data_IF_570263752086
#
_entry.id   IF_570263752086
#
_cell.length_a   1.000
_cell.length_b   1.000
_cell.length_c   1.000
_cell.angle_alpha   90.00
_cell.angle_beta   90.00
_cell.angle_gamma   90.00
#
_symmetry.space_group_name_H-M   'P 1'
#
loop_
_entity.id
_entity.type
_entity.pdbx_description
1 polymer ?
#
# COMPACT_ATOMS: atom_id res chain seq x y z
N UNK A 1 2.18 -19.18 -50.93
CA UNK A 1 2.63 -17.75 -50.27
C UNK A 1 3.02 -18.21 -48.99
N UNK A 2 3.79 -18.53 -48.37
CA UNK A 2 3.72 -18.23 -46.90
C UNK A 2 2.93 -17.02 -46.50
N UNK A 3 2.08 -17.33 -45.37
CA UNK A 3 1.60 -17.09 -44.11
C UNK A 3 2.14 -15.80 -43.75
N UNK A 4 1.67 -14.90 -43.69
CA UNK A 4 2.90 -13.79 -42.81
C UNK A 4 2.19 -13.80 -41.22
N UNK A 5 3.14 -14.04 -40.86
CA UNK A 5 3.33 -13.83 -39.38
C UNK A 5 2.82 -12.87 -38.91
N UNK A 6 1.97 -12.81 -38.14
CA UNK A 6 1.40 -11.70 -37.38
C UNK A 6 1.83 -11.54 -36.37
N UNK A 7 2.68 -10.53 -36.09
CA UNK A 7 3.05 -10.63 -34.73
C UNK A 7 1.80 -10.24 -33.89
N UNK A 8 1.98 -10.91 -32.62
CA UNK A 8 0.76 -10.99 -31.45
C UNK A 8 0.72 -9.51 -31.11
N UNK A 9 0.05 -8.32 -30.67
CA UNK A 9 0.26 -7.11 -31.04
C UNK A 9 0.89 -7.03 -29.40
N UNK A 10 2.20 -6.30 -29.34
CA UNK A 10 2.63 -6.01 -28.04
C UNK A 10 2.17 -5.28 -26.91
N UNK A 11 1.33 -5.59 -25.81
CA UNK A 11 0.23 -5.29 -24.68
C UNK A 11 1.51 -4.17 -24.84
N UNK A 12 0.46 -3.12 -24.06
CA UNK A 12 1.24 -2.00 -23.74
C UNK A 12 1.07 -2.24 -22.21
N UNK A 13 2.71 -1.93 -22.01
CA UNK A 13 3.10 -1.35 -20.67
C UNK A 13 2.27 -0.38 -19.53
N UNK A 14 1.87 -0.86 -19.10
CA UNK A 14 1.38 0.30 -17.75
C UNK A 14 1.64 0.07 -16.92
N UNK A 15 2.17 1.56 -16.80
CA UNK A 15 3.12 2.54 -15.54
C UNK A 15 2.45 2.98 -14.68
N UNK A 16 3.61 3.43 -13.43
CA UNK A 16 3.07 3.78 -12.47
C UNK A 16 3.87 5.46 -12.54
N UNK A 17 3.03 6.47 -12.82
CA UNK A 17 3.46 7.58 -13.34
C UNK A 17 3.21 8.61 -11.84
N UNK A 18 2.87 8.39 -11.16
CA UNK A 18 3.06 9.42 -9.44
C UNK A 18 2.35 8.64 -8.95
N UNK A 19 2.45 8.91 -7.28
CA UNK A 19 2.13 8.50 -5.90
C UNK A 19 2.12 9.23 -5.23
N UNK A 20 0.84 9.49 -4.34
CA UNK A 20 0.65 10.27 -3.51
C UNK A 20 0.21 9.77 -1.93
N UNK A 21 1.02 9.61 -0.99
CA UNK A 21 0.61 9.91 0.53
C UNK A 21 0.44 10.59 1.52
N UNK A 22 -0.25 10.04 2.93
CA UNK A 22 -0.25 10.89 3.98
C UNK A 22 0.13 9.87 5.23
N UNK A 23 0.82 10.12 6.06
CA UNK A 23 1.68 9.16 6.91
C UNK A 23 2.29 9.58 8.52
N UNK A 24 2.22 8.84 9.51
CA UNK A 24 2.72 9.33 10.42
C UNK A 24 4.35 10.00 10.76
N UNK A 25 5.06 9.53 9.60
CA UNK A 25 5.95 10.13 9.19
C UNK A 25 6.49 11.66 7.83
N UNK A 26 5.43 11.32 6.88
CA UNK A 26 5.44 12.46 6.18
C UNK A 26 4.19 13.11 6.43
N UNK A 27 4.03 13.89 5.45
CA UNK A 27 2.89 15.25 4.76
C UNK A 27 2.24 14.95 3.59
N UNK A 28 3.27 13.94 2.72
CA UNK A 28 3.31 13.65 1.38
C UNK A 28 4.14 12.22 0.98
N UNK A 29 4.20 11.54 0.18
CA UNK A 29 4.49 10.59 -0.38
C UNK A 29 6.66 10.49 -0.57
N UNK A 30 7.04 11.93 -0.91
CA UNK A 30 8.10 12.52 -0.77
C UNK A 30 8.95 12.13 0.65
N UNK A 31 8.20 12.74 1.75
CA UNK A 31 8.29 12.38 3.07
C UNK A 31 8.80 11.66 3.79
N UNK A 32 7.47 10.70 3.33
CA UNK A 32 7.13 9.25 4.02
C UNK A 32 8.28 8.33 3.31
N UNK A 33 8.54 8.64 2.39
CA UNK A 33 9.62 7.33 1.88
C UNK A 33 11.07 8.31 2.45
N UNK A 34 11.45 9.13 2.75
CA UNK A 34 12.51 9.59 2.68
C UNK A 34 12.64 9.15 4.38
N UNK A 35 11.27 9.26 5.41
CA UNK A 35 11.33 8.67 6.47
C UNK A 35 11.61 7.22 6.58
N UNK A 36 10.62 6.31 5.80
CA UNK A 36 10.81 5.03 5.94
C UNK A 36 12.59 4.31 5.44
N UNK A 37 13.05 5.18 4.52
CA UNK A 37 14.41 4.46 4.29
C UNK A 37 15.36 5.03 4.98
N UNK A 38 15.31 6.15 6.23
CA UNK A 38 16.02 6.55 7.21
C UNK A 38 15.76 5.86 8.26
N UNK A 39 14.83 4.58 8.45
CA UNK A 39 13.89 4.31 9.89
C UNK A 39 13.73 5.21 10.69
N UNK A 40 13.22 6.50 10.44
CA UNK A 40 12.63 6.97 11.07
C UNK A 40 11.05 6.93 11.40
N UNK A 41 10.85 6.31 12.62
CA UNK A 41 9.30 6.07 13.39
C UNK A 41 8.81 7.63 14.31
N UNK A 42 7.68 7.97 14.17
CA UNK A 42 7.04 8.71 14.88
C UNK A 42 6.01 7.81 16.15
N UNK A 43 6.32 6.22 16.23
CA UNK A 43 5.78 6.19 17.27
C UNK A 43 5.29 6.97 18.61
N UNK A 44 4.44 6.41 19.34
CA UNK A 44 4.27 7.60 20.50
C UNK A 44 2.93 6.89 21.05
N UNK A 45 2.71 6.92 22.58
CA UNK A 45 1.74 6.53 23.36
C UNK A 45 0.67 7.42 23.14
N UNK A 46 -0.82 6.83 22.82
CA UNK A 46 -2.20 7.04 22.54
C UNK A 46 -2.43 7.78 24.23
N UNK A 47 -2.59 8.62 24.62
CA UNK A 47 -2.84 8.57 26.04
C UNK A 47 -4.55 8.69 26.44
N UNK A 48 -5.44 8.50 25.07
CA UNK A 48 -7.01 8.35 24.85
C UNK A 48 -7.12 6.50 25.11
N UNK A 49 -5.99 5.79 24.92
CA UNK A 49 -6.16 4.30 24.65
C UNK A 49 -5.20 3.79 25.78
N UNK A 50 -5.65 2.45 26.32
CA UNK A 50 -5.16 2.12 27.46
C UNK A 50 -4.83 0.63 27.41
N UNK A 51 -4.08 -0.65 27.96
CA UNK A 51 -4.09 -1.47 27.73
C UNK A 51 -5.24 -2.20 28.12
N UNK A 52 -6.27 -2.94 27.99
CA UNK A 52 -7.63 -3.81 28.51
C UNK A 52 -6.82 -4.98 29.43
N UNK A 53 -7.77 -4.50 30.51
CA UNK A 53 -7.23 -5.44 31.83
C UNK A 53 -7.93 -6.84 32.01
N UNK A 54 -6.84 -7.46 32.23
CA UNK A 54 -8.48 -8.28 33.52
C UNK A 54 -8.51 -7.69 34.19
N UNK A 55 -10.05 -7.90 34.98
CA UNK A 55 -10.04 -7.77 36.72
C UNK A 55 -9.53 -8.26 37.61
N UNK A 56 -7.93 -7.88 37.78
CA UNK A 56 -7.64 -8.38 38.60
C UNK A 56 -7.16 -6.85 39.35
N UNK A 57 -7.72 -6.84 40.93
CA UNK A 57 -7.26 -6.02 42.06
C UNK A 57 -5.73 -5.70 42.11
N UNK A 58 -5.48 -6.23 41.88
CA UNK A 58 -3.72 -6.82 42.00
C UNK A 58 -2.74 -6.23 40.79
N UNK A 59 -3.59 -5.87 39.83
CA UNK A 59 -2.97 -5.32 38.11
C UNK A 59 -2.05 -4.41 39.03
N UNK A 60 -0.89 -3.69 38.07
CA UNK A 60 -0.15 -2.88 37.76
C UNK A 60 -1.31 -1.67 36.70
N UNK A 61 -0.70 -0.64 36.71
CA UNK A 61 -1.88 0.41 36.69
C UNK A 61 -1.78 0.48 34.70
N UNK A 62 -2.75 0.60 34.38
CA UNK A 62 -2.73 0.49 32.26
C UNK A 62 -1.80 0.94 32.19
N UNK A 63 -1.11 0.79 31.04
CA UNK A 63 -0.29 1.77 30.17
C UNK A 63 -1.19 1.73 29.08
N UNK A 64 -0.64 3.43 28.43
CA UNK A 64 -1.33 3.94 26.94
C UNK A 64 -0.37 3.04 26.21
N UNK A 65 -1.69 2.57 25.17
CA UNK A 65 -1.00 1.87 24.17
C UNK A 65 -0.03 2.89 23.29
N UNK A 66 1.18 2.00 22.74
CA UNK A 66 1.83 2.78 21.41
C UNK A 66 1.71 2.90 19.95
N UNK A 67 0.97 3.73 19.35
CA UNK A 67 0.73 4.07 17.89
C UNK A 67 1.49 4.60 16.88
N UNK A 68 1.45 4.45 15.93
CA UNK A 68 2.01 5.78 14.77
C UNK A 68 0.77 6.07 14.32
N UNK A 69 0.61 7.29 14.89
CA UNK A 69 -0.59 8.62 14.72
C UNK A 69 0.03 9.80 13.60
N UNK A 70 -0.72 9.80 12.93
CA UNK A 70 -0.24 11.24 11.83
C UNK A 70 -0.82 12.28 13.37
N UNK A 71 0.14 13.12 13.48
CA UNK A 71 0.44 14.08 14.17
C UNK A 71 0.31 15.88 13.43
N UNK A 72 0.56 15.46 12.17
CA UNK A 72 0.20 17.16 11.97
C UNK A 72 -1.01 17.05 11.17
N UNK A 73 -2.01 16.28 11.01
CA UNK A 73 -3.07 16.79 10.80
C UNK A 73 -4.16 16.43 11.65
N UNK A 74 -5.05 17.74 12.23
CA UNK A 74 -5.82 17.83 13.27
C UNK A 74 -7.27 18.33 12.83
N UNK A 75 -8.56 17.55 13.07
CA UNK A 75 -9.45 17.59 13.00
C UNK A 75 -11.02 16.82 14.04
N UNK A 76 -11.79 17.89 13.85
CA UNK A 76 -13.07 17.36 14.70
C UNK A 76 -13.51 15.76 14.25
N UNK A 77 -13.47 15.77 13.41
CA UNK A 77 -13.62 14.28 12.81
C UNK A 77 -13.57 12.52 13.49
N UNK A 78 -11.99 13.13 13.96
CA UNK A 78 -11.08 12.14 14.59
C UNK A 78 -10.72 11.74 16.06
N UNK A 79 -11.51 13.14 16.64
CA UNK A 79 -11.69 13.69 17.94
C UNK A 79 -13.19 13.21 18.37
N UNK A 80 -13.89 13.22 17.74
CA UNK A 80 -15.43 12.76 17.32
C UNK A 80 -15.45 10.97 17.22
N UNK A 81 -14.26 10.41 16.79
CA UNK A 81 -14.60 8.95 16.55
C UNK A 81 -15.37 8.72 15.59
N UNK A 82 -15.40 9.53 14.08
CA UNK A 82 -16.00 9.45 13.02
C UNK A 82 -15.09 8.68 11.95
N UNK A 83 -15.03 7.53 12.28
CA UNK A 83 -14.16 7.15 10.95
C UNK A 83 -13.93 6.91 9.61
N UNK A 84 -15.87 6.60 9.13
CA UNK A 84 -15.80 7.02 7.83
C UNK A 84 -14.94 8.62 7.10
N UNK A 85 -15.52 9.52 8.10
CA UNK A 85 -14.97 10.72 7.69
C UNK A 85 -13.47 11.04 7.89
N UNK A 86 -12.93 10.42 8.85
CA UNK A 86 -11.07 10.69 9.08
C UNK A 86 -10.92 9.43 7.95
N UNK A 87 -11.28 8.47 7.50
CA UNK A 87 -10.67 7.55 6.45
C UNK A 87 -10.74 8.93 5.26
N UNK A 88 -11.72 9.46 4.80
CA UNK A 88 -12.10 10.04 3.75
C UNK A 88 -11.33 11.26 3.98
N UNK A 89 -10.69 12.00 4.99
CA UNK A 89 -9.79 13.04 5.07
C UNK A 89 -8.53 11.99 4.87
N UNK A 90 -8.15 11.25 5.13
CA UNK A 90 -6.73 11.33 4.87
C UNK A 90 -6.82 10.66 3.50
N UNK A 91 -7.84 10.00 3.05
CA UNK A 91 -7.98 9.69 1.49
C UNK A 91 -7.44 10.79 0.90
N UNK A 92 -8.21 12.12 0.87
CA UNK A 92 -8.46 13.45 0.28
C UNK A 92 -6.75 14.06 -0.06
N UNK A 93 -6.15 13.80 1.40
CA UNK A 93 -4.65 13.96 1.56
C UNK A 93 -3.70 13.81 0.40
N UNK A 94 -3.88 12.37 0.71
CA UNK A 94 -3.14 11.53 -0.29
C UNK A 94 -3.68 11.45 -1.46
N UNK A 95 -4.83 11.92 -1.72
CA UNK A 95 -5.31 12.10 -3.14
C UNK A 95 -5.03 13.08 -3.54
N UNK A 96 -4.79 14.22 -2.87
CA UNK A 96 -4.01 15.61 -3.54
C UNK A 96 -2.69 15.51 -3.53
N UNK A 97 -1.78 15.28 -2.89
CA UNK A 97 -0.48 14.42 -3.41
C UNK A 97 -0.44 14.10 -4.78
N UNK A 98 -1.00 13.30 -4.87
CA UNK A 98 -1.05 12.51 -6.12
C UNK A 98 -1.28 13.44 -7.32
N UNK A 99 -2.20 14.21 -6.94
CA UNK A 99 -2.75 15.10 -8.17
C UNK A 99 -1.70 15.96 -8.31
N UNK A 100 -1.18 16.75 -7.36
CA UNK A 100 0.01 17.62 -7.62
C UNK A 100 1.15 17.34 -8.33
N UNK A 101 1.40 15.12 -8.12
CA UNK A 101 2.83 14.89 -8.87
C UNK A 101 2.49 14.72 -9.93
N UNK A 102 0.26 14.41 -10.52
CA UNK A 102 0.03 13.69 -11.90
C UNK A 102 0.69 14.69 -13.14
N UNK A 103 0.47 15.81 -12.41
CA UNK A 103 0.37 17.01 -13.97
C UNK A 103 -0.92 16.92 -14.45
N UNK A 104 -1.85 16.56 -13.89
CA UNK A 104 -3.35 16.68 -14.90
C UNK A 104 -3.47 17.92 -15.25
N UNK A 105 -3.74 18.39 -16.89
CA UNK A 105 -4.70 19.26 -16.89
C UNK A 105 -6.12 19.61 -16.51
N UNK A 106 -6.36 20.78 -16.43
CA UNK A 106 -7.23 21.13 -15.71
C UNK A 106 -8.78 20.54 -17.09
N UNK A 107 -8.59 20.11 -18.26
CA UNK A 107 -9.25 19.44 -19.16
C UNK A 107 -10.40 18.47 -18.23
N UNK A 108 -11.74 18.98 -18.58
CA UNK A 108 -12.79 18.18 -17.99
C UNK A 108 -13.27 17.06 -18.60
N UNK A 109 -12.57 16.28 -19.47
CA UNK A 109 -12.57 14.97 -20.01
C UNK A 109 -11.52 13.83 -19.97
N UNK A 110 -11.22 14.04 -18.76
CA UNK A 110 -10.24 12.63 -18.56
C UNK A 110 -11.02 11.44 -17.50
N UNK A 111 -10.79 10.75 -18.55
CA UNK A 111 -11.59 8.96 -18.67
C UNK A 111 -10.79 8.55 -17.26
N UNK A 112 -10.88 9.06 -15.65
CA UNK A 112 -10.08 8.62 -14.35
C UNK A 112 -10.91 7.83 -14.03
N UNK A 113 -10.38 6.77 -13.20
CA UNK A 113 -11.08 5.73 -12.78
C UNK A 113 -10.29 5.55 -11.37
N UNK A 114 -11.58 5.21 -10.20
CA UNK A 114 -10.54 5.08 -8.96
C UNK A 114 -10.75 4.16 -8.45
N UNK A 115 -10.09 3.73 -7.30
CA UNK A 115 -10.01 2.05 -6.37
C UNK A 115 -9.58 2.60 -5.61
N UNK A 116 -10.06 1.95 -4.56
CA UNK A 116 -9.59 2.34 -3.12
C UNK A 116 -10.27 1.20 -2.74
N UNK A 117 -9.07 0.64 -1.65
CA UNK A 117 -9.10 -0.01 -0.47
C UNK A 117 -9.52 0.49 0.72
N UNK A 118 -10.83 -0.02 1.44
CA UNK A 118 -10.78 0.55 2.86
C UNK A 118 -10.90 -0.86 3.72
N UNK A 119 -11.23 -0.44 5.54
CA UNK A 119 -11.11 -1.34 5.81
C UNK A 119 -12.15 -2.58 6.51
N UNK A 120 -12.21 -3.81 6.25
CA UNK A 120 -12.89 -5.12 6.74
C UNK A 120 -13.12 -5.36 7.75
N UNK A 121 -14.26 -5.60 8.45
CA UNK A 121 -14.35 -6.54 9.47
C UNK A 121 -13.94 -5.12 10.87
N UNK A 122 -14.36 -4.40 10.84
CA UNK A 122 -14.44 -3.18 11.77
C UNK A 122 -15.48 -3.45 12.28
N UNK A 123 -15.66 -3.29 13.84
CA UNK A 123 -16.84 -2.76 14.97
C UNK A 123 -17.31 -1.31 14.24
N UNK A 124 -18.82 -1.75 13.75
CA UNK A 124 -19.61 -0.56 13.19
C UNK A 124 -18.90 0.21 12.35
N UNK A 125 -18.31 -0.88 11.06
CA UNK A 125 -17.31 -0.16 10.47
C UNK A 125 -17.53 -0.92 9.31
N UNK A 126 -18.11 -0.54 7.52
CA UNK A 126 -18.28 -1.25 7.00
C UNK A 126 -18.78 -0.91 5.24
N UNK A 127 -19.47 -2.03 4.61
CA UNK A 127 -20.26 -1.06 3.24
C UNK A 127 -21.25 -0.01 3.83
N UNK A 128 -21.82 -0.32 4.94
CA UNK A 128 -23.11 0.91 5.33
C UNK A 128 -22.60 2.18 5.32
N UNK A 129 -21.07 2.35 5.58
CA UNK A 129 -20.35 3.51 6.12
C UNK A 129 -20.18 3.84 4.50
N UNK A 130 -19.51 3.20 3.65
CA UNK A 130 -19.09 3.84 2.26
C UNK A 130 -20.23 4.89 1.13
N UNK A 131 -21.32 5.46 1.75
CA UNK A 131 -22.06 6.85 1.29
C UNK A 131 -21.63 8.01 1.83
N UNK A 132 -21.12 7.66 3.62
CA UNK A 132 -20.52 9.01 4.24
C UNK A 132 -19.43 9.26 3.90
N UNK A 133 -18.47 7.92 3.51
CA UNK A 133 -16.96 8.28 3.08
C UNK A 133 -16.94 8.56 1.75
N UNK A 134 -17.87 8.27 0.77
CA UNK A 134 -17.90 9.33 -0.34
C UNK A 134 -18.54 10.35 -0.74
N UNK A 135 -19.33 10.70 0.48
CA UNK A 135 -19.53 12.14 0.55
C UNK A 135 -18.75 13.05 0.86
N UNK A 136 -18.00 12.46 1.98
CA UNK A 136 -17.23 13.07 2.48
C UNK A 136 -15.69 13.53 1.88
N UNK A 137 -15.26 12.60 0.83
CA UNK A 137 -14.53 12.54 0.29
C UNK A 137 -14.63 13.13 -1.18
N UNK A 138 -15.81 13.23 -1.20
CA UNK A 138 -16.03 14.04 -3.10
C UNK A 138 -16.34 15.39 -2.35
N UNK A 139 -16.71 15.92 -1.24
CA UNK A 139 -17.00 17.09 -0.61
C UNK A 139 -14.88 17.86 -1.17
N UNK A 140 -14.13 17.13 -0.68
CA UNK A 140 -12.87 17.30 -0.46
C UNK A 140 -12.05 17.35 -1.63
N UNK A 141 -12.25 16.80 -2.44
CA UNK A 141 -11.94 16.41 -3.77
C UNK A 141 -12.58 16.74 -5.20
N UNK A 142 -13.92 16.80 -4.99
CA UNK A 142 -14.77 17.30 -6.49
C UNK A 142 -15.35 16.17 -6.78
N UNK A 143 -16.98 15.85 -7.32
CA UNK A 143 -17.81 14.78 -7.48
C UNK A 143 -17.62 14.38 -8.70
N UNK A 144 -16.85 14.99 -9.29
CA UNK A 144 -17.15 14.92 -11.24
C UNK A 144 -16.10 14.42 -11.87
N UNK A 145 -14.93 14.08 -10.57
CA UNK A 145 -13.41 14.02 -11.10
C UNK A 145 -13.32 12.33 -11.93
N UNK A 146 -14.33 11.29 -11.30
CA UNK A 146 -14.36 10.23 -11.55
C UNK A 146 -15.29 9.51 -12.64
N UNK A 147 -14.95 8.62 -13.86
CA UNK A 147 -15.68 8.08 -15.00
C UNK A 147 -16.09 6.89 -14.58
N UNK A 148 -15.05 6.35 -13.21
CA UNK A 148 -15.69 4.67 -12.65
C UNK A 148 -14.95 5.11 -11.13
N UNK A 149 -15.60 4.61 -10.11
CA UNK A 149 -15.43 4.22 -8.50
C UNK A 149 -15.60 2.90 -8.17
N UNK A 150 -14.63 2.52 -7.79
CA UNK A 150 -14.47 1.10 -7.28
C UNK A 150 -14.07 1.25 -5.67
N UNK A 151 -14.82 0.95 -4.93
CA UNK A 151 -14.69 0.79 -3.39
C UNK A 151 -14.62 -0.68 -2.64
N UNK A 152 -13.72 -1.44 -2.06
CA UNK A 152 -13.36 -2.40 -1.74
C UNK A 152 -12.80 -2.34 -0.33
N UNK A 153 -14.05 -3.02 0.51
CA UNK A 153 -13.82 -3.08 2.17
C UNK A 153 -12.82 -4.55 2.25
N UNK A 154 -11.40 -4.43 2.64
CA UNK A 154 -10.80 -5.87 2.51
C UNK A 154 -10.04 -5.68 3.57
N UNK A 155 -8.02 -6.28 3.06
CA UNK A 155 -7.21 -6.42 3.93
C UNK A 155 -6.35 -5.77 3.42
N UNK A 156 -4.75 -6.05 3.59
CA UNK A 156 -3.53 -5.48 3.48
C UNK A 156 -3.25 -6.05 1.97
N UNK A 157 -3.63 -6.75 1.05
CA UNK A 157 -3.26 -7.05 0.01
C UNK A 157 -4.22 -6.82 -0.75
N UNK A 158 -5.40 -6.10 -0.74
CA UNK A 158 -6.54 -5.37 -1.67
C UNK A 158 -6.21 -4.66 -2.46
N UNK A 159 -5.42 -4.07 -2.39
CA UNK A 159 -4.76 -2.97 -3.25
C UNK A 159 -4.00 -3.72 -4.37
N UNK A 160 -3.34 -4.66 -4.02
CA UNK A 160 -2.54 -5.57 -5.24
C UNK A 160 -3.97 -5.89 -6.02
N UNK A 161 -4.77 -6.78 -6.00
CA UNK A 161 -5.62 -6.51 -6.45
C UNK A 161 -6.78 -5.67 -7.32
N UNK A 162 -6.79 -4.93 -6.56
CA UNK A 162 -7.57 -3.41 -7.29
C UNK A 162 -6.66 -2.84 -8.58
N UNK A 163 -5.12 -2.97 -8.72
CA UNK A 163 -4.04 -2.89 -9.64
C UNK A 163 -4.69 -3.45 -10.73
N UNK A 164 -4.86 -4.98 -10.49
CA UNK A 164 -5.58 -5.32 -11.67
C UNK A 164 -6.72 -5.60 -12.45
N UNK A 165 -7.50 -4.85 -11.36
CA UNK A 165 -9.02 -4.63 -12.01
C UNK A 165 -9.04 -3.57 -12.74
N UNK A 166 -8.17 -2.33 -12.32
CA UNK A 166 -8.08 -0.98 -12.73
C UNK A 166 -7.36 -1.44 -14.46
N UNK A 167 -5.96 -2.54 -14.51
CA UNK A 167 -5.84 -2.41 -15.41
C UNK A 167 -6.57 -3.09 -16.49
N UNK A 168 -7.30 -4.13 -15.86
CA UNK A 168 -8.12 -4.73 -16.91
C UNK A 168 -8.90 -3.69 -17.54
N UNK A 169 -9.34 -2.61 -16.60
CA UNK A 169 -10.45 -1.61 -17.49
C UNK A 169 -9.84 -0.48 -18.53
N UNK A 170 -7.87 -0.38 -17.74
CA UNK A 170 -7.40 0.66 -18.82
C UNK A 170 -7.40 -0.76 -20.05
N UNK A 171 -7.18 -1.59 -20.42
CA UNK A 171 -6.89 -2.45 -21.60
C UNK A 171 -8.31 -2.42 -22.26
N UNK A 172 -9.29 -2.70 -21.55
CA UNK A 172 -11.17 -2.61 -22.23
C UNK A 172 -11.13 -1.05 -22.45
N UNK A 173 -10.06 -0.14 -22.65
CA UNK A 173 -10.45 1.06 -22.64
C UNK A 173 -11.89 2.11 -22.41
N UNK A 174 -11.97 1.57 -21.07
CA UNK A 174 -13.30 1.81 -19.99
C UNK A 174 -12.78 3.26 -19.58
N UNK A 175 -11.27 3.55 -19.29
CA UNK A 175 -10.56 4.41 -18.64
C UNK A 175 -9.66 4.56 -18.98
N UNK A 176 -8.82 6.05 -19.28
CA UNK A 176 -7.47 5.88 -19.64
C UNK A 176 -6.27 6.38 -18.37
N UNK A 177 -6.84 6.36 -17.20
CA UNK A 177 -6.09 6.61 -16.38
C UNK A 177 -6.61 5.83 -15.09
N UNK A 178 -5.71 5.72 -14.34
CA UNK A 178 -6.40 4.62 -13.03
C UNK A 178 -6.01 5.09 -11.51
N UNK A 179 -6.53 5.61 -10.56
CA UNK A 179 -5.47 5.88 -9.17
C UNK A 179 -6.02 4.76 -8.43
N UNK A 180 -5.28 4.18 -8.18
CA UNK A 180 -5.36 2.91 -7.15
C UNK A 180 -4.67 2.91 -5.54
N UNK A 181 -5.57 3.26 -4.66
CA UNK A 181 -5.05 3.11 -3.31
C UNK A 181 -6.07 2.75 -2.76
N UNK A 182 -5.20 3.37 -1.22
CA UNK A 182 -6.41 2.56 0.30
C UNK A 182 -5.94 3.47 1.17
N UNK A 183 -7.26 3.67 2.24
CA UNK A 183 -6.72 4.57 3.57
C UNK A 183 -7.39 3.52 4.89
N UNK A 184 -6.62 3.70 5.75
CA UNK A 184 -6.89 3.16 6.82
C UNK A 184 -6.27 3.22 8.15
N UNK A 185 -7.22 3.45 9.13
CA UNK A 185 -6.53 3.62 10.68
C UNK A 185 -6.63 2.43 11.59
N UNK A 186 -6.34 1.92 12.54
CA UNK A 186 -6.37 1.41 14.08
C UNK A 186 -6.73 2.59 14.91
N UNK A 187 -6.87 3.66 14.79
CA UNK A 187 -6.99 4.46 16.11
C UNK A 187 -7.73 5.21 16.15
N UNK A 188 -8.87 4.10 16.31
CA UNK A 188 -10.24 4.24 17.32
C UNK A 188 -10.68 3.63 18.41
N UNK A 189 -10.76 3.76 19.71
CA UNK A 189 -10.70 3.07 20.50
C UNK A 189 -12.14 1.81 20.31
N UNK A 190 -13.17 1.80 19.65
CA UNK A 190 -13.79 0.67 19.02
C UNK A 190 -12.95 -0.26 18.57
N UNK A 191 -11.71 0.16 18.03
CA UNK A 191 -11.46 -0.55 16.80
C UNK A 191 -9.90 -1.54 17.54
N UNK A 192 -9.45 -0.28 18.80
CA UNK A 192 -8.40 -1.23 19.40
C UNK A 192 -8.56 -1.99 20.43
N UNK A 193 -9.76 -1.76 21.28
CA UNK A 193 -10.37 -2.36 22.56
C UNK A 193 -10.04 -4.03 21.89
N UNK A 194 -11.06 -4.38 20.83
CA UNK A 194 -11.01 -5.67 20.43
C UNK A 194 -9.51 -6.78 20.23
N UNK A 195 -8.87 -5.70 19.52
CA UNK A 195 -7.42 -6.32 19.31
C UNK A 195 -6.40 -6.34 20.44
N UNK A 196 -6.72 -5.29 21.12
CA UNK A 196 -5.66 -5.31 22.56
C UNK A 196 -6.00 -6.48 23.40
N UNK A 197 -7.03 -7.24 23.85
CA UNK A 197 -8.54 -8.23 24.07
C UNK A 197 -7.93 -9.40 23.42
N UNK A 198 -7.76 -9.17 22.65
CA UNK A 198 -7.29 -10.76 21.49
C UNK A 198 -5.56 -10.83 21.81
N UNK A 199 -4.87 -10.26 22.16
CA UNK A 199 -3.33 -9.96 22.26
C UNK A 199 -2.97 -9.94 21.15
N UNK A 200 -3.35 -9.20 19.93
CA UNK A 200 -2.85 -8.56 18.95
C UNK A 200 -2.06 -7.22 18.80
N UNK A 201 -2.08 -6.25 19.90
CA UNK A 201 -1.44 -5.04 19.59
C UNK A 201 -0.30 -5.58 20.62
N UNK A 202 1.01 -4.85 20.41
CA UNK A 202 2.20 -4.77 20.85
C UNK A 202 1.82 -3.62 22.25
N UNK A 203 2.61 -4.32 23.29
CA UNK A 203 2.38 -3.47 24.47
C UNK A 203 3.39 -4.38 25.76
N UNK A 204 3.07 -4.00 26.49
CA UNK A 204 4.55 -4.43 27.86
C UNK A 204 4.03 -5.91 28.54
N UNK A 205 2.40 -6.13 27.97
CA UNK A 205 2.53 -7.56 28.49
C UNK A 205 1.97 -8.48 26.55
N UNK A 206 2.46 -7.96 25.96
CA UNK A 206 2.45 -8.82 24.45
C UNK A 206 3.40 -8.23 23.67
N UNK A 207 4.74 -8.78 23.62
CA UNK A 207 5.59 -8.38 22.93
C UNK A 207 5.44 -8.95 21.38
N UNK A 208 4.91 -9.85 21.06
CA UNK A 208 4.66 -10.55 19.53
C UNK A 208 3.84 -9.63 18.93
N UNK A 209 3.04 -8.44 19.78
CA UNK A 209 1.73 -7.97 18.64
C UNK A 209 2.44 -6.69 17.90
N UNK A 210 1.24 -6.36 17.03
CA UNK A 210 1.78 -4.76 16.31
C UNK A 210 1.85 -3.71 16.89
N UNK A 211 2.13 -2.64 16.20
CA UNK A 211 2.02 -1.65 17.02
C UNK A 211 1.00 -0.92 15.37
N UNK A 212 -0.40 -0.18 15.93
CA UNK A 212 -1.24 0.04 15.25
C UNK A 212 -0.93 1.52 14.72
N UNK A 213 -1.47 1.56 13.40
CA UNK A 213 -1.06 2.68 12.80
C UNK A 213 -2.21 3.25 11.76
N UNK A 214 -1.96 4.90 10.90
CA UNK A 214 -2.71 5.07 10.16
C UNK A 214 -2.04 5.84 8.95
N UNK A 215 -2.84 5.35 7.65
CA UNK A 215 -2.43 6.26 6.45
C UNK A 215 -3.21 6.32 5.53
N UNK A 216 -3.01 7.21 4.15
CA UNK A 216 -3.64 7.11 3.00
C UNK A 216 -2.57 6.96 1.99
N UNK A 217 -2.33 6.16 0.66
CA UNK A 217 -1.61 6.04 -0.12
C UNK A 217 -2.58 5.91 -1.66
N UNK A 218 -2.08 6.30 -2.85
CA UNK A 218 -2.80 6.52 -3.78
C UNK A 218 -1.35 6.13 -4.87
N UNK A 219 -1.72 5.54 -6.26
CA UNK A 219 -1.24 5.64 -7.20
C UNK A 219 -1.50 6.01 -8.32
N UNK A 220 -0.72 6.73 -9.43
CA UNK A 220 -1.29 6.82 -10.89
C UNK A 220 -0.76 5.90 -12.01
N UNK A 221 -1.75 4.53 -12.50
CA UNK A 221 -1.76 4.06 -13.39
C UNK A 221 -2.66 4.23 -14.90
N UNK A 222 -1.59 4.21 -15.75
CA UNK A 222 -1.89 4.38 -16.81
C UNK A 222 -0.76 3.34 -17.53
N UNK A 223 -1.67 3.96 -19.18
CA UNK A 223 -0.41 3.47 -20.38
C UNK A 223 0.69 4.70 -20.32
N UNK A 224 2.35 3.67 -20.63
CA UNK A 224 3.21 5.23 -21.07
C UNK A 224 2.97 6.20 -21.98
N UNK A 225 1.99 5.93 -23.13
CA UNK A 225 2.44 6.83 -23.83
C UNK A 225 1.35 8.23 -23.22
N UNK A 226 0.30 7.91 -22.20
CA UNK A 226 -0.07 9.38 -21.12
C UNK A 226 0.13 9.44 -20.63
N UNK A 227 1.73 8.73 -19.81
CA UNK A 227 2.34 9.49 -19.00
C UNK A 227 3.24 10.48 -19.59
N UNK A 228 3.76 10.38 -20.96
CA UNK A 228 4.55 10.82 -22.07
C UNK A 228 3.96 12.11 -22.65
N UNK A 229 2.65 11.93 -22.91
CA UNK A 229 1.93 13.51 -23.18
C UNK A 229 1.57 14.18 -22.15
N UNK A 230 2.05 14.03 -20.91
CA UNK A 230 2.05 15.08 -19.89
C UNK A 230 3.37 15.41 -19.44
N UNK A 231 4.45 14.98 -20.07
CA UNK A 231 5.32 15.42 -19.46
C UNK A 231 5.78 14.85 -18.36
N UNK A 232 5.65 13.85 -18.17
CA UNK A 232 5.99 12.60 -17.14
C UNK A 232 6.51 11.62 -17.37
N UNK A 233 7.20 11.50 -16.40
CA UNK A 233 8.62 10.16 -16.39
C UNK A 233 8.50 9.20 -16.13
N UNK A 234 7.82 8.09 -16.39
CA UNK A 234 7.47 7.14 -15.56
C UNK A 234 8.51 6.57 -14.65
N UNK A 235 8.22 5.90 -13.20
CA UNK A 235 8.55 5.27 -12.46
C UNK A 235 8.87 3.99 -12.35
N UNK A 236 8.01 3.25 -12.78
CA UNK A 236 7.58 1.39 -12.59
C UNK A 236 6.92 0.97 -13.56
N UNK A 237 7.03 -0.05 -13.94
CA UNK A 237 6.21 -0.56 -14.64
C UNK A 237 5.72 -2.06 -14.04
N UNK A 238 3.99 -1.76 -13.89
CA UNK A 238 3.43 -3.31 -13.22
C UNK A 238 3.73 -4.51 -14.12
N UNK A 239 4.80 -5.08 -14.09
CA UNK A 239 5.11 -6.10 -14.46
C UNK A 239 4.50 -7.86 -14.56
N UNK A 240 3.78 -8.09 -13.18
CA UNK A 240 2.88 -8.89 -12.99
C UNK A 240 2.46 -8.67 -11.33
N UNK A 241 0.83 -9.88 -11.20
CA UNK A 241 0.53 -9.98 -10.27
C UNK A 241 -0.13 -11.45 -10.16
N UNK A 242 -0.24 -11.62 -8.97
CA UNK A 242 -0.55 -13.30 -8.52
C UNK A 242 -1.41 -12.86 -6.87
N UNK A 243 -2.55 -13.81 -7.14
CA UNK A 243 -3.11 -14.48 -5.96
C UNK A 243 -3.35 -15.84 -5.68
N UNK A 244 -3.12 -16.29 -4.57
CA UNK A 244 -3.80 -17.93 -4.08
C UNK A 244 -5.15 -17.63 -3.13
N UNK A 245 -5.63 -18.99 -3.75
CA UNK A 245 -6.81 -19.41 -2.74
C UNK A 245 -6.73 -18.95 -1.33
N UNK A 246 -7.68 -18.55 -0.46
CA UNK A 246 -7.79 -18.76 0.91
C UNK A 246 -7.26 -19.81 1.31
N UNK A 247 -6.34 -19.51 2.54
CA UNK A 247 -6.24 -20.21 3.74
C UNK A 247 -6.78 -20.39 4.91
N UNK A 248 -7.04 -21.39 5.25
CA UNK A 248 -6.96 -21.56 6.66
C UNK A 248 -6.85 -20.71 7.93
N UNK A 249 -5.59 -20.53 7.89
CA UNK A 249 -4.91 -20.38 8.91
C UNK A 249 -4.05 -19.15 8.39
N UNK A 250 -3.12 -17.94 9.31
CA UNK A 250 -2.36 -16.93 8.88
C UNK A 250 -0.71 -17.49 9.39
N UNK A 251 -0.33 -18.47 9.90
CA UNK A 251 0.51 -19.09 10.73
C UNK A 251 0.91 -20.76 9.90
N UNK A 252 2.14 -21.15 9.95
CA UNK A 252 2.59 -22.26 9.92
C UNK A 252 2.71 -22.85 8.35
N UNK A 253 2.99 -24.09 7.74
CA UNK A 253 3.24 -24.59 6.57
C UNK A 253 2.29 -24.17 5.67
N UNK A 254 1.16 -24.63 5.70
CA UNK A 254 0.13 -24.24 5.03
C UNK A 254 0.23 -22.56 4.53
N UNK A 255 0.18 -21.94 5.54
CA UNK A 255 0.48 -20.42 5.08
C UNK A 255 2.15 -20.18 4.13
N UNK A 256 2.71 -20.41 4.63
CA UNK A 256 3.77 -20.53 4.19
C UNK A 256 4.06 -20.99 2.50
N UNK A 257 3.22 -22.40 2.39
CA UNK A 257 3.09 -22.72 0.86
C UNK A 257 2.66 -22.04 0.07
N UNK A 258 0.70 -21.40 0.54
CA UNK A 258 0.18 -20.36 -0.01
C UNK A 258 0.88 -19.34 -0.84
N UNK A 259 1.85 -18.80 0.73
CA UNK A 259 2.24 -17.20 0.35
C UNK A 259 3.35 -17.54 -0.76
N UNK A 260 4.50 -18.67 -0.88
CA UNK A 260 5.32 -19.37 -1.79
C UNK A 260 4.77 -19.55 -3.13
N UNK A 261 3.11 -19.63 -3.04
CA UNK A 261 3.03 -20.22 -4.11
C UNK A 261 2.31 -18.85 -5.03
N UNK A 262 2.07 -17.47 -4.11
CA UNK A 262 1.40 -16.42 -5.21
C UNK A 262 2.91 -15.72 -5.61
N UNK A 263 4.30 -16.21 -5.07
CA UNK A 263 5.19 -15.14 -5.01
C UNK A 263 5.94 -16.23 -6.50
N UNK A 264 5.71 -17.16 -6.25
CA UNK A 264 6.40 -18.12 -7.26
C UNK A 264 6.91 -17.91 -8.69
N UNK A 265 5.16 -17.30 -9.12
CA UNK A 265 4.87 -17.22 -10.70
C UNK A 265 5.56 -15.83 -11.13
N UNK A 266 5.94 -15.25 -10.30
CA UNK A 266 6.31 -13.24 -10.24
C UNK A 266 7.73 -13.15 -10.25
N UNK A 267 8.80 -14.26 -9.62
CA UNK A 267 10.08 -14.95 -9.81
C UNK A 267 10.32 -15.89 -10.82
N UNK A 268 10.63 -15.16 -12.07
CA UNK A 268 11.43 -15.52 -13.66
C UNK A 268 12.52 -16.13 -13.10
N UNK A 269 13.33 -16.47 -14.22
CA UNK A 269 14.91 -16.80 -14.13
C UNK A 269 15.76 -15.81 -14.41
N UNK A 270 15.15 -14.72 -13.03
CA UNK A 270 15.71 -13.09 -13.25
C UNK A 270 17.30 -13.44 -12.82
N UNK A 271 18.83 -12.61 -13.53
CA UNK A 271 20.00 -12.82 -12.67
C UNK A 271 20.00 -12.12 -11.26
N UNK A 272 19.27 -11.26 -10.96
CA UNK A 272 19.21 -10.74 -9.55
C UNK A 272 18.18 -10.81 -8.88
N UNK A 273 17.86 -10.90 -7.47
CA UNK A 273 16.91 -11.26 -6.34
C UNK A 273 15.94 -9.82 -6.53
N UNK A 274 15.07 -9.45 -6.43
CA UNK A 274 14.08 -8.21 -6.56
C UNK A 274 14.47 -8.09 -5.36
N UNK A 275 13.80 -6.41 -5.01
CA UNK A 275 13.84 -5.92 -3.58
C UNK A 275 12.42 -6.71 -3.13
N UNK A 276 12.04 -7.43 -1.87
CA UNK A 276 11.23 -7.79 -1.39
C UNK A 276 10.32 -6.25 -0.45
N UNK A 277 9.09 -6.60 -0.69
CA UNK A 277 8.72 -5.20 0.19
C UNK A 277 6.80 -5.88 1.16
N UNK A 278 6.96 -5.74 2.33
CA UNK A 278 5.99 -6.98 3.08
C UNK A 278 5.20 -6.17 3.61
N UNK A 279 4.18 -7.26 4.70
CA UNK A 279 3.25 -6.72 5.13
C UNK A 279 3.29 -7.22 6.94
N UNK A 280 4.75 -7.51 6.78
CA UNK A 280 5.15 -8.10 8.34
C UNK A 280 5.26 -6.56 8.81
N UNK A 281 4.03 -6.85 10.06
CA UNK A 281 3.69 -6.25 11.19
C UNK A 281 4.29 -6.33 12.84
N UNK A 282 5.24 -7.22 12.90
CA UNK A 282 5.51 -7.67 14.22
C UNK A 282 5.17 -9.34 14.69
N UNK A 283 3.93 -9.56 14.39
CA UNK A 283 3.12 -10.74 14.50
C UNK A 283 4.14 -11.76 14.46
N UNK A 284 4.30 -12.81 15.35
CA UNK A 284 4.87 -14.22 15.55
C UNK A 284 5.04 -14.74 13.96
N UNK A 285 3.70 -15.16 13.73
CA UNK A 285 3.16 -15.80 13.07
C UNK A 285 3.03 -15.31 11.92
N UNK A 286 2.86 -13.95 11.18
CA UNK A 286 3.31 -13.52 10.23
C UNK A 286 4.70 -13.70 9.48
N UNK A 287 5.94 -13.78 10.45
CA UNK A 287 7.35 -14.18 10.03
C UNK A 287 7.22 -15.11 10.06
N UNK A 288 6.40 -16.50 11.28
CA UNK A 288 6.58 -18.05 10.53
C UNK A 288 6.05 -18.35 9.40
N UNK A 289 5.02 -17.58 8.70
CA UNK A 289 4.74 -17.84 7.75
C UNK A 289 5.70 -17.97 6.51
N UNK A 290 6.33 -16.12 6.54
CA UNK A 290 7.75 -15.84 6.14
C UNK A 290 8.54 -16.83 5.48
N UNK A 291 8.92 -17.29 6.82
CA UNK A 291 10.18 -18.65 6.93
C UNK A 291 9.92 -19.45 6.19
N UNK A 292 8.86 -20.12 6.40
CA UNK A 292 8.13 -21.33 5.43
C UNK A 292 8.04 -21.34 3.84
N UNK A 293 7.73 -19.89 3.75
CA UNK A 293 7.84 -19.64 2.20
C UNK A 293 9.49 -19.21 1.62
N UNK A 294 10.19 -18.40 2.79
CA UNK A 294 11.29 -18.42 2.22
C UNK A 294 12.15 -19.77 2.10
N UNK A 295 12.23 -20.59 2.90
CA UNK A 295 12.55 -22.11 2.45
C UNK A 295 12.01 -22.42 1.27
N UNK A 296 10.74 -22.26 0.57
CA UNK A 296 10.38 -23.15 -0.63
C UNK A 296 10.86 -21.73 -1.73
N UNK A 297 11.28 -20.78 -1.32
CA UNK A 297 11.42 -19.83 -2.52
C UNK A 297 13.16 -19.61 -2.54
N UNK A 298 13.80 -20.94 -1.63
CA UNK A 298 15.15 -21.01 -1.08
C UNK A 298 16.10 -20.70 -2.90
N UNK A 299 15.53 -21.50 -3.98
CA UNK A 299 16.12 -21.79 -5.60
C UNK A 299 15.62 -20.54 -6.16
N UNK A 300 14.86 -19.31 -5.93
CA UNK A 300 14.69 -18.30 -6.56
C UNK A 300 15.22 -17.30 -6.25
N UNK A 301 15.23 -17.18 -4.94
CA UNK A 301 15.77 -15.97 -4.29
C UNK A 301 17.42 -16.08 -3.62
N UNK A 302 18.30 -15.22 -4.88
CA UNK A 302 19.59 -15.42 -4.29
C UNK A 302 20.21 -14.70 -3.33
N UNK A 303 20.60 -15.36 -2.22
CA UNK A 303 20.92 -13.99 -1.07
C UNK A 303 22.48 -13.10 -0.84
N UNK A 304 21.83 -11.60 -0.65
CA UNK A 304 21.28 -11.32 0.17
C UNK A 304 19.86 -10.84 -0.22
N UNK A 305 19.06 -11.47 0.70
CA UNK A 305 17.68 -11.24 0.44
C UNK A 305 17.15 -9.90 0.97
N UNK A 306 17.27 -8.60 -0.09
CA UNK A 306 16.44 -7.33 0.89
C UNK A 306 15.23 -7.55 0.95
N UNK A 307 14.81 -7.29 2.18
CA UNK A 307 13.17 -7.44 2.44
C UNK A 307 12.87 -5.81 3.38
N UNK A 308 11.81 -4.96 2.83
CA UNK A 308 11.48 -4.46 3.60
C UNK A 308 10.44 -4.54 3.96
N UNK A 309 9.83 -4.34 5.34
CA UNK A 309 8.60 -4.10 6.11
C UNK A 309 8.06 -3.00 7.00
N UNK A 310 7.93 -1.50 5.83
CA UNK A 310 7.57 -0.56 6.42
C UNK A 310 6.67 -0.56 8.11
N UNK A 311 6.32 -1.13 8.63
CA UNK A 311 5.34 -1.33 9.45
C UNK A 311 6.07 -1.48 10.87
N UNK A 312 7.57 -1.35 11.02
CA UNK A 312 8.52 -1.33 11.11
C UNK A 312 8.17 0.40 12.18
N UNK A 313 8.26 1.47 11.12
CA UNK A 313 7.73 2.94 10.78
C UNK A 313 6.38 3.33 10.90
N UNK A 314 5.70 2.66 10.00
CA UNK A 314 4.59 3.44 9.63
C UNK A 314 3.69 2.81 10.83
N UNK A 315 4.02 1.38 11.48
CA UNK A 315 2.75 0.79 12.44
C UNK A 315 2.11 -0.16 11.12
N UNK A 316 0.86 -0.63 11.76
CA UNK A 316 0.30 -1.88 10.93
C UNK A 316 -0.90 -0.66 10.14
N UNK A 317 -1.00 -0.69 8.41
CA UNK A 317 -1.94 0.66 8.37
C UNK A 317 -2.79 -0.49 7.56
N UNK A 318 -3.29 -1.83 7.87
CA UNK A 318 -4.33 -2.35 7.31
C UNK A 318 -4.81 -2.57 6.11
N UNK A 319 -5.76 -2.16 5.76
CA UNK A 319 -6.26 -2.07 4.52
C UNK A 319 -5.60 -1.02 3.90
N UNK A 320 -4.95 -0.14 4.08
CA UNK A 320 -3.99 1.10 2.83
C UNK A 320 -2.63 0.40 2.71
N UNK A 321 -2.00 -1.11 3.07
CA UNK A 321 -1.10 -1.60 3.56
C UNK A 321 -0.36 -1.70 1.78
N UNK A 322 -1.03 -2.42 1.20
CA UNK A 322 -0.86 -2.65 -0.32
C UNK A 322 0.00 -1.41 -0.93
N UNK A 323 -1.17 -1.02 -0.69
CA UNK A 323 -0.95 1.32 -1.56
C UNK A 323 0.18 1.33 -1.43
N UNK A 324 0.60 1.81 0.22
CA UNK A 324 1.87 1.88 0.66
C UNK A 324 2.94 1.35 -0.28
N UNK A 325 3.00 -0.25 0.18
CA UNK A 325 4.04 -1.32 -0.50
C UNK A 325 4.19 -0.88 -1.56
N UNK A 326 3.24 -0.68 -2.93
CA UNK A 326 3.34 -0.40 -3.94
C UNK A 326 3.94 0.97 -4.14
N UNK A 327 3.36 2.49 -3.58
CA UNK A 327 4.33 3.43 -3.59
C UNK A 327 5.38 3.81 -3.20
N UNK A 328 6.07 2.75 -1.89
CA UNK A 328 7.61 3.05 -1.50
C UNK A 328 8.20 2.12 -2.65
N UNK A 329 7.83 0.99 -3.06
CA UNK A 329 8.26 0.05 -4.00
C UNK A 329 9.06 0.74 -5.37
N UNK A 330 8.01 1.45 -6.13
CA UNK A 330 7.88 2.59 -6.73
C UNK A 330 8.79 3.62 -6.78
N UNK A 331 8.73 4.17 -5.34
CA UNK A 331 10.15 5.41 -5.24
C UNK A 331 11.68 4.34 -4.95
N UNK A 332 11.56 3.15 -4.43
CA UNK A 332 12.69 2.12 -4.19
C UNK A 332 13.28 2.21 -5.50
N UNK A 333 12.88 1.97 -6.62
CA UNK A 333 13.09 1.60 -7.62
C UNK A 333 13.87 2.85 -8.66
N UNK A 334 12.51 3.79 -8.32
CA UNK A 334 13.11 5.57 -9.12
C UNK A 334 14.52 6.00 -8.33
N UNK A 335 15.05 5.39 -7.47
CA UNK A 335 15.96 6.48 -6.82
C UNK A 335 16.77 5.25 -6.48
N UNK A 336 16.86 4.16 -7.40
CA UNK A 336 17.89 2.80 -7.55
C UNK A 336 18.28 2.19 -6.12
N UNK A 337 17.59 2.17 -5.60
CA UNK A 337 17.97 1.88 -4.15
C UNK A 337 18.07 0.31 -3.77
N UNK A 338 19.52 0.13 -3.38
CA UNK A 338 19.88 -1.39 -3.08
C UNK A 338 20.43 -1.46 -5.19
N UNK A 339 20.83 -0.97 -5.72
CA UNK A 339 20.59 -1.18 -7.12
C UNK A 339 19.92 -2.58 -7.81
N UNK A 340 18.28 -2.63 -7.08
CA UNK A 340 17.57 -3.69 -7.84
C UNK A 340 17.03 -2.61 -8.90
N UNK A 341 16.45 -3.37 -9.65
CA UNK A 341 15.65 -3.03 -11.04
C UNK A 341 14.11 -3.77 -10.83
N UNK A 342 13.74 -4.33 -9.71
CA UNK A 342 12.33 -5.09 -9.54
C UNK A 342 12.06 -4.33 -8.05
N UNK A 343 11.44 -4.85 -8.08
CA UNK A 343 10.36 -4.73 -6.42
C UNK A 343 9.42 -5.73 -6.70
N UNK A 344 9.53 -6.96 -5.58
CA UNK A 344 8.36 -7.62 -5.33
C UNK A 344 7.94 -7.28 -4.13
N UNK A 345 6.09 -7.04 -4.57
CA UNK A 345 5.75 -7.07 -2.95
C UNK A 345 4.38 -7.78 -3.02
N UNK A 346 4.54 -8.59 -1.65
CA UNK A 346 3.53 -9.21 -1.22
C UNK A 346 2.90 -9.25 0.35
N UNK A 347 1.34 -9.18 0.26
CA UNK A 347 0.83 -9.24 1.29
C UNK A 347 0.13 -11.08 1.75
N UNK A 348 -0.29 -10.51 3.02
CA UNK A 348 -0.40 -12.31 3.53
C UNK A 348 -1.43 -11.75 4.55
N UNK A 349 -2.81 -11.76 4.13
CA UNK A 349 -4.02 -11.15 4.99
C UNK A 349 -4.87 -12.17 5.98
N UNK A 350 -5.14 -11.59 6.95
CA UNK A 350 -5.47 -12.35 8.32
C UNK A 350 -7.29 -13.06 7.83
N UNK A 351 -7.64 -12.89 6.59
CA UNK A 351 -8.78 -13.68 5.98
C UNK A 351 -8.28 -14.67 5.33
N UNK A 352 -6.86 -14.83 5.12
CA UNK A 352 -6.04 -15.94 4.75
C UNK A 352 -5.50 -15.85 2.94
N UNK A 353 -6.00 -14.50 2.43
CA UNK A 353 -5.68 -14.45 1.29
C UNK A 353 -4.20 -13.78 1.31
N UNK A 354 -3.71 -14.53 0.06
CA UNK A 354 -1.82 -14.18 -0.77
C UNK A 354 -1.92 -13.57 -1.52
N UNK A 355 -1.43 -12.55 -1.69
CA UNK A 355 -0.72 -11.31 -2.65
C UNK A 355 0.08 -10.94 -3.37
N UNK A 356 0.69 -11.16 -4.45
CA UNK A 356 1.56 -10.90 -4.71
C UNK A 356 1.55 -9.91 -6.13
N UNK A 357 2.97 -9.42 -5.96
CA UNK A 357 2.65 -8.05 -7.56
C UNK A 357 4.21 -7.45 -7.31
N UNK A 358 4.38 -7.19 -9.20
CA UNK A 358 5.78 -7.04 -9.30
C UNK A 358 5.67 -5.89 -10.03
N UNK A 359 6.71 -5.03 -9.63
CA UNK A 359 7.18 -4.00 -10.11
C UNK A 359 8.75 -4.09 -10.71
N UNK A 360 8.77 -3.50 -12.21
CA UNK A 360 10.00 -3.25 -12.88
C UNK A 360 10.03 -1.56 -12.73
N UNK A 361 11.22 -1.28 -12.33
CA UNK A 361 12.18 0.15 -12.88
C UNK A 361 11.73 0.41 -14.21
N UNK A 362 11.12 1.53 -14.60
CA UNK A 362 11.00 2.07 -15.82
C UNK A 362 12.29 2.36 -16.25
N UNK A 363 12.67 1.93 -17.98
CA UNK A 363 13.93 2.23 -18.51
C UNK A 363 13.66 2.78 -19.56
N UNK A 364 13.69 4.03 -19.93
CA UNK A 364 13.17 4.89 -21.53
C UNK A 364 14.30 3.86 -22.58
N UNK A 365 13.56 4.09 -23.80
CA UNK A 365 14.39 3.12 -24.64
C UNK A 365 15.47 4.14 -25.11
N UNK A 366 15.18 5.90 -24.54
CA UNK A 366 16.47 6.41 -25.33
C UNK A 366 17.43 7.12 -24.07
N UNK A 367 18.18 6.07 -23.94
CA UNK A 367 19.33 5.90 -23.06
C UNK A 367 20.39 6.93 -22.75
N UNK A 368 19.68 7.58 -21.72
CA UNK A 368 20.94 8.98 -21.35
C UNK A 368 20.79 8.68 -19.84
N UNK A 369 21.69 8.96 -19.01
CA UNK A 369 21.82 8.82 -17.55
C UNK A 369 21.15 10.18 -17.64
N UNK A 370 20.29 10.16 -16.45
CA UNK A 370 19.53 11.60 -16.01
C UNK A 370 20.63 12.21 -14.94
N UNK A 371 20.73 13.54 -15.68
CA UNK A 371 22.08 14.44 -15.09
C UNK A 371 21.12 14.42 -13.55
N UNK A 372 21.42 14.56 -12.52
CA UNK A 372 20.99 14.79 -11.66
C UNK A 372 21.56 16.54 -10.94
N UNK A 373 22.19 17.30 -11.77
CA UNK A 373 22.73 18.47 -11.87
C UNK A 373 21.91 19.78 -11.59
N UNK A 374 20.33 19.63 -12.38
CA UNK A 374 19.71 20.33 -12.81
C UNK A 374 18.83 20.52 -11.38
N UNK A 375 19.88 20.49 -9.87
CA UNK A 375 19.05 21.42 -8.89
C UNK A 375 18.76 22.74 -9.53
N UNK A 376 17.65 23.64 -9.07
CA UNK A 376 17.57 25.12 -9.07
C UNK A 376 17.58 24.74 -7.52
N UNK A 377 18.44 26.00 -6.74
CA UNK A 377 18.58 26.85 -6.01
C UNK A 377 16.89 26.88 -5.27
N UNK A 378 16.75 26.62 -4.51
CA UNK A 378 15.40 27.43 -3.58
C UNK A 378 15.55 28.63 -3.29
N UNK A 379 14.99 29.43 -3.60
CA UNK A 379 15.22 31.61 -2.80
C UNK A 379 15.00 30.90 -1.56
#
# INVERSE_FOLDING_TARGET
MPAANQASPVQPDYVVSAVGMVSPVGANATQTFTSVRANLSRKRECPQVFECRAEDPDSEPAEPLVASAIGHLTTSERDQEQPARWLAFLAAHAFSDLWENASFSTEPNQSIGLYCSLPKDRPAFGVSNQPEFLSRFHDLVGKDAFAVEHFEFGHSGTALGLCEMARAHLREGRIRHAIVGGADSYLFSQWLNPLDENYRIKSTRNLDGFCPGETAAFLLLEEESQARQRGLVPWATLAGASKTNRVASIAGHDAGEALANAIKPLLSDQASSPLLLCDLNGERDRFKGWGYALSRLRTRLTPPVALEHPAMVLGDVGAATGAVLIALGVRFLHTKYRERDHALIWCASDSGERNALLLRRHTSPTGGPFDLSGGNPCP
#
